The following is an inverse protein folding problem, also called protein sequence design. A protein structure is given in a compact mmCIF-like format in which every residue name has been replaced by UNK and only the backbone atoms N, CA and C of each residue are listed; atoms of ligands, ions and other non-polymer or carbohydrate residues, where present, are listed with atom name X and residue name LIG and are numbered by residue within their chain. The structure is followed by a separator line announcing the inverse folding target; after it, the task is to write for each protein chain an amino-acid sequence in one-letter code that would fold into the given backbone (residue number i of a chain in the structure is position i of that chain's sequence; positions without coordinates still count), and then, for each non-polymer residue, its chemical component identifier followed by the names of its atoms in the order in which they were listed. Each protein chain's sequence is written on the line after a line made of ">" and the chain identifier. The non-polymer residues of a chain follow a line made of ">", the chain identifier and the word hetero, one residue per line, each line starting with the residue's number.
data_IF_797085986402
#
_entry.id   IF_797085986402
#
_cell.length_a   1.000
_cell.length_b   1.000
_cell.length_c   1.000
_cell.angle_alpha   90.00
_cell.angle_beta   90.00
_cell.angle_gamma   90.00
#
_symmetry.space_group_name_H-M   'P 1'
#
loop_
_entity.id
_entity.type
_entity.pdbx_description
1 polymer ?
#
# COMPACT_ATOMS: atom_id res chain seq x y z
N UNK A 1 25.68 -14.90 -13.05
CA UNK A 1 25.30 -13.97 -13.58
C UNK A 1 26.04 -13.24 -14.84
N UNK A 2 24.93 -12.08 -15.81
CA UNK A 2 25.87 -12.12 -17.03
C UNK A 2 25.66 -10.43 -16.64
N UNK A 3 26.47 -9.82 -16.82
CA UNK A 3 26.72 -7.97 -17.04
C UNK A 3 26.19 -8.27 -18.45
N UNK A 4 25.66 -6.51 -18.50
CA UNK A 4 25.13 -5.80 -19.54
C UNK A 4 25.87 -4.18 -19.53
N UNK A 5 26.26 -3.66 -20.91
CA UNK A 5 26.38 -2.39 -20.80
C UNK A 5 25.85 -1.85 -20.05
N UNK A 6 26.54 -0.71 -19.43
CA UNK A 6 25.77 0.38 -18.72
C UNK A 6 24.26 1.20 -19.78
N UNK A 7 23.30 1.20 -19.34
CA UNK A 7 22.30 2.07 -20.18
C UNK A 7 22.67 3.44 -20.08
N UNK A 8 22.17 3.90 -21.34
CA UNK A 8 22.35 5.43 -21.88
C UNK A 8 21.23 6.26 -20.95
N UNK A 9 20.46 5.62 -20.20
CA UNK A 9 19.60 6.67 -19.80
C UNK A 9 19.56 6.24 -18.19
N UNK A 10 18.79 7.31 -17.51
CA UNK A 10 18.72 7.17 -16.08
C UNK A 10 17.19 6.87 -15.74
N UNK A 11 16.73 5.91 -14.74
CA UNK A 11 15.57 5.32 -14.15
C UNK A 11 15.73 6.93 -13.13
N UNK A 12 14.58 7.92 -13.21
CA UNK A 12 14.17 8.72 -12.56
C UNK A 12 12.77 7.94 -11.63
N UNK A 13 12.58 8.17 -10.39
CA UNK A 13 11.24 8.41 -9.77
C UNK A 13 11.23 9.81 -8.62
N UNK A 14 10.06 10.11 -9.58
CA UNK A 14 8.95 10.88 -8.43
C UNK A 14 7.92 10.39 -7.81
N UNK A 15 7.23 11.42 -6.91
CA UNK A 15 6.37 10.94 -5.67
C UNK A 15 5.54 12.06 -6.24
N UNK A 16 4.31 11.79 -5.97
CA UNK A 16 2.93 13.19 -6.34
C UNK A 16 2.40 12.33 -5.28
N UNK A 17 1.54 13.39 -4.42
CA UNK A 17 0.51 13.29 -3.78
C UNK A 17 -1.13 12.42 -4.59
N UNK A 18 -1.58 11.91 -4.25
CA UNK A 18 -2.61 11.05 -4.90
C UNK A 18 -3.89 11.10 -4.09
N UNK A 19 -4.39 12.28 -2.91
CA UNK A 19 -5.49 12.08 -2.61
C UNK A 19 -4.96 11.48 -1.21
N UNK A 20 -6.01 11.19 -0.57
CA UNK A 20 -5.98 10.50 0.74
C UNK A 20 -6.72 9.18 1.04
N UNK A 21 -6.32 8.14 1.79
CA UNK A 21 -6.99 6.91 2.37
C UNK A 21 -7.22 6.88 3.84
N UNK A 22 -8.14 6.33 4.54
CA UNK A 22 -8.76 5.40 5.65
C UNK A 22 -9.24 4.40 5.19
N UNK A 23 -8.47 3.51 7.06
CA UNK A 23 -8.99 2.14 6.50
C UNK A 23 -9.14 1.95 8.08
N UNK A 24 -9.79 0.64 8.67
CA UNK A 24 -9.99 -0.18 9.83
C UNK A 24 -9.71 -1.87 9.29
N UNK A 25 -9.43 -2.03 10.56
CA UNK A 25 -9.30 -3.26 11.15
C UNK A 25 -10.24 -3.92 11.91
N UNK A 26 -11.08 -4.49 11.93
CA UNK A 26 -11.91 -5.21 13.16
C UNK A 26 -12.10 -6.90 13.03
N UNK A 27 -12.26 -7.39 14.56
CA UNK A 27 -12.92 -9.03 14.29
C UNK A 27 -14.21 -8.85 14.65
N UNK A 28 -14.75 -10.05 14.06
CA UNK A 28 -16.09 -10.49 14.27
C UNK A 28 -16.61 -12.42 14.68
N UNK A 29 -16.84 -12.22 15.54
CA UNK A 29 -16.85 -13.85 16.38
C UNK A 29 -17.63 -14.02 16.29
N UNK A 30 -18.27 -15.65 16.38
CA UNK A 30 -19.30 -16.47 16.72
C UNK A 30 -20.34 -16.71 15.41
N UNK A 31 -21.34 -17.55 15.48
CA UNK A 31 -22.34 -17.52 14.63
C UNK A 31 -22.04 -16.41 13.40
N UNK A 32 -22.22 -16.88 12.14
CA UNK A 32 -22.23 -15.58 10.83
C UNK A 32 -21.53 -15.04 10.83
N UNK A 33 -20.17 -15.13 11.60
CA UNK A 33 -18.98 -14.02 11.81
C UNK A 33 -18.64 -13.58 10.50
N UNK A 34 -18.33 -13.84 9.43
CA UNK A 34 -18.01 -13.35 8.28
C UNK A 34 -19.03 -12.44 6.92
N UNK A 35 -20.59 -12.78 7.60
CA UNK A 35 -22.09 -12.64 7.30
C UNK A 35 -21.64 -10.86 7.90
N UNK A 36 -22.19 -11.07 9.32
CA UNK A 36 -21.25 -9.65 10.04
C UNK A 36 -21.12 -9.06 9.69
N UNK A 37 -19.14 -9.42 9.42
CA UNK A 37 -18.52 -8.49 9.35
C UNK A 37 -18.53 -7.89 7.53
N UNK A 38 -18.88 -8.44 6.60
CA UNK A 38 -19.52 -7.68 5.54
C UNK A 38 -20.71 -7.41 5.36
N UNK A 39 -21.98 -7.27 6.05
CA UNK A 39 -22.78 -6.59 6.44
C UNK A 39 -22.38 -4.78 7.40
N UNK A 40 -21.56 -5.39 7.89
CA UNK A 40 -21.25 -4.31 8.75
C UNK A 40 -20.24 -3.64 7.84
N UNK A 41 -19.11 -4.11 6.94
CA UNK A 41 -18.44 -2.85 6.69
C UNK A 41 -19.72 -2.60 5.01
N UNK A 42 -20.40 -3.07 4.29
CA UNK A 42 -21.11 -2.43 4.00
C UNK A 42 -21.84 -1.03 4.54
N UNK A 43 -22.41 -1.64 5.15
CA UNK A 43 -23.02 -0.35 5.62
C UNK A 43 -22.42 0.86 6.50
N UNK A 44 -21.27 0.64 7.00
CA UNK A 44 -20.16 2.09 6.87
C UNK A 44 -20.41 2.54 5.34
N UNK A 45 -20.04 1.91 4.35
CA UNK A 45 -20.28 2.61 3.22
C UNK A 45 -20.99 3.11 2.63
N UNK A 46 -21.99 2.47 2.76
CA UNK A 46 -23.87 3.17 2.49
C UNK A 46 -23.68 4.52 2.94
N UNK A 47 -23.33 4.34 4.12
CA UNK A 47 -24.28 5.73 5.47
C UNK A 47 -22.89 6.86 4.96
N UNK A 48 -21.51 6.32 4.87
CA UNK A 48 -20.64 7.50 4.75
C UNK A 48 -21.26 8.31 2.94
N UNK A 49 -21.58 7.43 2.23
CA UNK A 49 -21.76 7.95 0.83
C UNK A 49 -23.18 8.28 0.92
N UNK A 50 -24.13 8.37 1.72
CA UNK A 50 -25.07 9.19 2.18
C UNK A 50 -25.05 10.13 2.89
N UNK A 51 -23.91 10.92 3.74
CA UNK A 51 -23.58 12.06 4.07
C UNK A 51 -22.67 12.62 3.15
N UNK A 52 -21.76 11.38 2.39
CA UNK A 52 -21.43 12.86 1.51
C UNK A 52 -22.21 13.31 0.77
N UNK A 53 -23.13 13.12 0.12
CA UNK A 53 -23.88 13.05 -0.77
C UNK A 53 -24.84 14.54 -0.17
N UNK A 54 -24.84 14.60 1.13
CA UNK A 54 -25.29 15.50 1.69
C UNK A 54 -24.18 16.84 1.53
N UNK A 55 -23.13 16.37 1.48
CA UNK A 55 -22.13 17.40 1.81
C UNK A 55 -21.79 17.96 0.65
N UNK A 56 -22.36 17.54 -0.36
CA UNK A 56 -21.70 17.61 -2.35
C UNK A 56 -20.65 17.56 -2.86
N UNK A 57 -20.25 15.88 -1.51
CA UNK A 57 -18.76 15.46 -2.03
C UNK A 57 -19.37 14.22 -3.33
N UNK A 58 -18.29 14.17 -3.95
CA UNK A 58 -18.20 13.23 -4.78
C UNK A 58 -18.02 11.81 -4.15
N UNK A 59 -18.59 10.57 -5.01
CA UNK A 59 -18.28 9.40 -4.53
C UNK A 59 -16.36 9.15 -4.26
N UNK A 60 -16.45 7.76 -3.44
CA UNK A 60 -15.26 7.62 -3.30
C UNK A 60 -14.35 7.29 -4.89
N UNK A 61 -13.16 7.34 -4.96
CA UNK A 61 -12.39 6.51 -6.07
C UNK A 61 -12.10 5.53 -5.72
N UNK A 62 -12.22 4.92 -4.49
CA UNK A 62 -12.00 3.03 -4.45
C UNK A 62 -12.21 3.03 -3.74
N UNK A 63 -12.93 1.98 -3.09
CA UNK A 63 -13.16 1.00 -1.48
C UNK A 63 -12.98 -0.45 -1.87
N UNK A 64 -12.64 -0.92 -0.34
CA UNK A 64 -12.32 -2.35 -0.35
C UNK A 64 -12.71 -2.81 0.99
N UNK A 65 -13.72 -3.99 0.46
CA UNK A 65 -13.80 -4.57 2.09
C UNK A 65 -13.34 -5.99 1.86
N UNK A 66 -12.27 -6.48 2.91
CA UNK A 66 -11.39 -8.56 2.70
C UNK A 66 -12.23 -8.81 4.06
N UNK A 67 -12.76 -9.48 3.99
CA UNK A 67 -12.93 -10.52 5.43
C UNK A 67 -11.79 -11.80 5.08
N UNK A 68 -10.83 -11.59 6.04
CA UNK A 68 -9.91 -12.34 6.32
C UNK A 68 -10.17 -13.46 7.15
N UNK A 69 -10.20 -14.66 7.12
CA UNK A 69 -10.44 -15.89 7.44
C UNK A 69 -11.83 -16.52 6.52
N UNK A 70 -12.45 -15.42 5.38
CA UNK A 70 -13.81 -16.06 4.62
C UNK A 70 -13.03 -16.22 3.20
N UNK A 71 -12.23 -16.55 2.59
CA UNK A 71 -11.28 -17.25 1.86
C UNK A 71 -10.92 -15.18 1.14
N UNK A 72 -10.86 -14.42 1.20
CA UNK A 72 -10.45 -13.08 0.74
C UNK A 72 -8.77 -13.14 -0.01
N UNK A 73 -8.72 -13.98 1.40
CA UNK A 73 -6.71 -13.70 0.52
C UNK A 73 -6.35 -15.03 -0.27
N UNK A 74 -7.26 -16.33 -0.18
CA UNK A 74 -6.70 -17.60 -0.50
C UNK A 74 -7.64 -18.09 -1.85
N UNK A 75 -8.60 -16.90 -2.05
CA UNK A 75 -9.83 -17.56 -3.25
C UNK A 75 -10.48 -18.58 -2.49
N UNK A 76 -11.35 -18.66 -3.52
CA UNK A 76 -12.79 -19.99 -3.25
C UNK A 76 -11.72 -21.45 -3.10
N UNK A 77 -10.95 -21.57 -3.11
CA UNK A 77 -10.10 -22.86 -2.90
C UNK A 77 -10.27 -23.89 -1.59
N UNK A 78 -10.64 -22.70 -0.59
CA UNK A 78 -10.93 -23.84 0.68
C UNK A 78 -12.23 -23.55 0.93
N UNK A 79 -12.78 -24.44 1.72
CA UNK A 79 -13.93 -25.28 1.73
C UNK A 79 -14.35 -24.47 3.32
N UNK A 80 -14.34 -23.21 3.81
CA UNK A 80 -14.05 -23.31 5.09
C UNK A 80 -15.83 -22.30 4.89
N UNK A 81 -16.95 -22.89 5.06
CA UNK A 81 -18.24 -22.05 4.93
C UNK A 81 -18.83 -21.31 6.55
N UNK A 82 -18.16 -21.91 7.56
CA UNK A 82 -18.38 -21.65 8.72
C UNK A 82 -17.32 -21.36 10.00
N UNK A 83 -16.56 -20.16 9.13
CA UNK A 83 -15.84 -19.90 10.11
C UNK A 83 -16.20 -18.53 11.21
N UNK A 84 -15.59 -19.16 12.55
CA UNK A 84 -16.37 -18.36 13.89
C UNK A 84 -15.59 -17.18 14.28
N UNK A 85 -14.71 -16.45 13.58
CA UNK A 85 -13.99 -15.99 13.62
C UNK A 85 -12.78 -15.36 12.40
N UNK A 86 -13.33 -13.72 12.31
CA UNK A 86 -13.10 -13.11 10.92
C UNK A 86 -12.16 -11.90 11.13
N UNK A 87 -11.28 -11.57 10.05
CA UNK A 87 -11.27 -10.19 10.43
C UNK A 87 -11.58 -9.28 9.23
N UNK A 88 -12.24 -8.85 9.55
CA UNK A 88 -13.14 -7.46 8.86
C UNK A 88 -11.43 -5.96 8.29
N UNK A 89 -11.26 -6.17 7.16
CA UNK A 89 -10.47 -4.94 6.73
C UNK A 89 -11.04 -4.00 5.58
N UNK A 90 -11.61 -2.94 6.16
CA UNK A 90 -12.03 -1.95 4.94
C UNK A 90 -10.99 -0.83 4.82
N UNK A 91 -11.01 0.34 3.63
CA UNK A 91 -10.49 0.98 3.53
C UNK A 91 -11.44 1.60 2.16
N UNK A 92 -10.77 3.12 1.96
CA UNK A 92 -11.36 4.02 1.44
C UNK A 92 -10.06 4.95 0.87
N UNK A 93 -10.49 5.50 -0.67
CA UNK A 93 -9.37 6.61 -1.38
C UNK A 93 -10.46 7.44 -2.04
N UNK A 94 -10.57 8.63 -1.28
CA UNK A 94 -10.95 9.76 -1.99
C UNK A 94 -9.88 11.29 -1.91
N UNK A 95 -9.94 12.40 -3.44
CA UNK A 95 -8.99 13.60 -3.69
C UNK A 95 -9.19 14.13 -2.20
N UNK A 96 -10.32 14.14 -1.25
CA UNK A 96 -10.81 14.91 -0.57
C UNK A 96 -10.81 14.05 1.34
N UNK A 97 -10.05 14.89 1.83
CA UNK A 97 -9.46 14.04 3.05
C UNK A 97 -11.04 14.14 4.27
N UNK A 98 -11.80 14.88 3.94
CA UNK A 98 -13.41 14.61 4.72
C UNK A 98 -14.01 13.23 4.58
N UNK A 99 -14.23 12.86 2.89
CA UNK A 99 -14.74 11.79 2.51
C UNK A 99 -14.11 10.52 3.47
N UNK A 100 -13.10 10.22 3.46
CA UNK A 100 -12.24 9.27 4.02
C UNK A 100 -12.70 9.07 5.45
N UNK A 101 -12.75 10.60 5.79
CA UNK A 101 -12.56 11.10 7.77
C UNK A 101 -14.09 10.38 7.78
N UNK A 102 -15.39 10.56 7.05
CA UNK A 102 -16.52 10.16 7.11
C UNK A 102 -16.74 8.13 7.19
N UNK A 103 -15.75 7.96 6.59
CA UNK A 103 -15.74 6.28 6.75
C UNK A 103 -15.57 6.07 8.13
N UNK A 104 -14.33 6.48 8.99
CA UNK A 104 -13.64 5.98 10.11
C UNK A 104 -14.50 6.85 10.99
N UNK A 105 -15.29 7.74 10.78
CA UNK A 105 -16.80 8.22 11.58
C UNK A 105 -17.64 7.03 12.08
N UNK A 106 -18.05 7.04 10.43
CA UNK A 106 -19.47 6.01 10.83
C UNK A 106 -19.17 4.34 11.06
N UNK A 107 -17.78 3.84 10.97
CA UNK A 107 -17.10 2.69 11.45
C UNK A 107 -17.14 2.73 12.98
N UNK A 108 -16.72 3.55 13.99
CA UNK A 108 -17.09 3.92 14.90
C UNK A 108 -18.53 3.89 15.42
N UNK A 109 -19.30 4.68 15.59
CA UNK A 109 -20.98 5.16 15.21
C UNK A 109 -21.99 3.71 14.70
N UNK A 110 -21.38 3.07 14.22
CA UNK A 110 -22.46 1.81 13.60
C UNK A 110 -21.67 0.37 14.47
N UNK A 111 -20.57 0.76 14.97
CA UNK A 111 -20.16 -0.01 15.83
C UNK A 111 -20.67 -0.84 17.45
N UNK A 112 -21.51 0.31 17.72
CA UNK A 112 -22.56 0.28 18.75
C UNK A 112 -23.72 -0.35 18.35
N UNK A 113 -23.95 -0.72 17.25
CA UNK A 113 -25.67 -1.08 16.67
C UNK A 113 -25.38 -2.69 15.58
N UNK A 114 -24.15 -3.08 16.04
CA UNK A 114 -23.88 -4.03 15.00
C UNK A 114 -24.51 -5.43 16.05
N UNK A 115 -24.79 -6.41 15.65
CA UNK A 115 -24.59 -7.92 16.12
C UNK A 115 -23.70 -8.18 17.24
N UNK A 116 -23.84 -9.13 18.15
CA UNK A 116 -22.72 -9.45 19.16
C UNK A 116 -21.81 -9.90 18.62
N UNK A 117 -20.40 -9.66 18.90
CA UNK A 117 -19.50 -10.07 18.48
C UNK A 117 -18.01 -9.70 17.77
N UNK A 118 -18.56 -8.18 17.51
CA UNK A 118 -17.43 -7.16 16.85
C UNK A 118 -16.24 -6.54 18.29
N UNK A 119 -15.45 -7.01 18.01
CA UNK A 119 -13.73 -6.41 18.52
C UNK A 119 -13.24 -5.88 17.86
N UNK A 120 -12.63 -4.64 18.65
CA UNK A 120 -11.29 -3.78 17.66
C UNK A 120 -9.99 -4.51 18.22
N UNK A 121 -9.23 -4.23 17.11
CA UNK A 121 -7.45 -3.97 17.78
C UNK A 121 -6.92 -3.19 18.55
N UNK A 122 -6.62 -3.72 19.75
CA UNK A 122 -5.82 -2.15 20.60
C UNK A 122 -4.85 -1.57 19.54
N UNK A 123 -5.15 -0.21 19.98
CA UNK A 123 -4.56 0.86 19.12
C UNK A 123 -4.89 2.38 19.37
N UNK A 124 -4.31 3.12 18.56
CA UNK A 124 -5.02 4.92 18.63
C UNK A 124 -6.12 4.67 17.56
N UNK A 125 -6.73 5.90 17.49
CA UNK A 125 -8.15 5.83 16.59
C UNK A 125 -7.58 6.11 15.20
N UNK A 126 -7.82 5.54 14.38
CA UNK A 126 -7.31 5.53 12.78
C UNK A 126 -7.77 6.60 12.41
N UNK A 127 -6.82 7.51 11.55
CA UNK A 127 -6.62 8.98 11.15
C UNK A 127 -6.62 8.57 9.40
N UNK A 128 -7.05 9.40 8.28
CA UNK A 128 -6.75 9.79 7.44
C UNK A 128 -5.30 9.93 6.94
N UNK A 129 -4.63 9.23 5.95
CA UNK A 129 -3.32 9.38 5.60
C UNK A 129 -3.36 9.79 4.22
N UNK A 130 -2.51 10.65 3.86
CA UNK A 130 -2.28 10.96 2.36
C UNK A 130 -1.65 9.72 1.26
N UNK A 131 -1.90 9.72 0.20
CA UNK A 131 -1.43 8.72 -0.12
C UNK A 131 -0.16 9.04 -1.20
N UNK A 132 0.92 8.91 -1.42
CA UNK A 132 2.04 8.92 -2.15
C UNK A 132 2.09 8.30 -3.25
N UNK A 133 2.09 8.70 -4.41
CA UNK A 133 2.68 7.33 -5.53
C UNK A 133 3.81 8.00 -6.12
N UNK A 134 4.08 6.20 -6.93
CA UNK A 134 5.93 6.50 -7.24
C UNK A 134 5.64 6.63 -8.91
N UNK A 135 5.80 7.37 -9.25
CA UNK A 135 5.89 7.68 -11.20
C UNK A 135 7.51 7.75 -11.73
N UNK A 136 7.65 6.48 -12.24
CA UNK A 136 9.35 6.32 -12.94
C UNK A 136 9.54 6.47 -14.35
N UNK A 137 10.18 7.16 -14.90
CA UNK A 137 10.25 7.26 -16.11
C UNK A 137 12.16 7.91 -16.21
N UNK A 138 12.22 7.59 -17.84
CA UNK A 138 13.72 7.46 -18.00
C UNK A 138 14.61 9.07 -19.07
N UNK A 139 15.40 9.10 -18.47
CA UNK A 139 16.10 10.65 -18.73
C UNK A 139 17.05 10.02 -19.35
N UNK A 140 17.53 10.80 -20.67
CA UNK A 140 18.90 10.56 -21.21
C UNK A 140 20.37 11.55 -20.36
N UNK A 141 21.27 10.42 -19.97
CA UNK A 141 22.05 10.81 -19.07
C UNK A 141 23.11 12.06 -19.70
N UNK A 142 23.08 12.68 -20.70
CA UNK A 142 23.05 13.74 -21.66
C UNK A 142 22.26 14.84 -21.24
N UNK A 143 21.02 14.83 -20.66
CA UNK A 143 20.00 15.52 -20.32
C UNK A 143 20.41 16.14 -18.96
N UNK A 144 21.08 15.54 -17.94
CA UNK A 144 21.20 15.70 -16.49
C UNK A 144 22.90 16.28 -16.35
N UNK A 145 22.03 17.11 -15.71
CA UNK A 145 23.24 18.18 -15.31
C UNK A 145 23.86 17.96 -14.10
N UNK A 146 25.15 18.00 -13.73
CA UNK A 146 25.90 17.54 -12.38
C UNK A 146 26.76 18.74 -12.23
N UNK A 147 26.32 19.24 -11.04
CA UNK A 147 27.23 20.39 -10.23
C UNK A 147 27.40 20.39 -9.25
N UNK A 148 28.39 20.76 -8.28
CA UNK A 148 28.84 20.28 -7.23
C UNK A 148 28.99 22.18 -6.69
N UNK A 149 27.66 22.34 -5.08
CA UNK A 149 28.12 23.50 -4.95
C UNK A 149 29.48 23.59 -3.64
N UNK A 150 29.72 24.64 -3.46
CA UNK A 150 31.02 24.56 -3.11
C UNK A 150 30.69 25.46 -1.76
N UNK A 151 29.91 26.67 -1.79
CA UNK A 151 28.85 27.58 -0.85
C UNK A 151 29.34 28.99 -1.53
N UNK A 152 30.68 28.93 -2.01
CA UNK A 152 31.27 30.28 -2.40
C UNK A 152 31.45 30.33 -4.20
N UNK A 153 31.53 28.84 -4.33
CA UNK A 153 30.92 28.35 -6.16
C UNK A 153 30.56 27.30 -6.53
N UNK A 154 29.34 27.21 -7.68
CA UNK A 154 29.10 26.18 -8.04
C UNK A 154 29.78 25.76 -9.81
N UNK A 155 30.58 24.49 -9.73
CA UNK A 155 31.06 23.94 -10.81
C UNK A 155 30.51 22.60 -11.46
N UNK A 156 30.19 23.05 -12.65
CA UNK A 156 29.55 21.71 -13.23
C UNK A 156 30.36 20.68 -13.88
N UNK A 157 30.03 19.40 -14.01
CA UNK A 157 30.62 18.58 -14.17
C UNK A 157 30.03 17.58 -15.04
N UNK A 158 30.75 17.51 -16.34
CA UNK A 158 31.18 16.77 -17.65
C UNK A 158 30.69 15.11 -16.86
N UNK A 159 29.39 14.61 -16.61
CA UNK A 159 29.37 12.94 -17.12
C UNK A 159 29.90 11.95 -17.94
N UNK A 160 30.78 11.97 -17.77
CA UNK A 160 31.82 11.55 -18.85
C UNK A 160 31.02 10.12 -18.87
N UNK A 161 30.52 9.06 -20.19
CA UNK A 161 30.24 7.93 -20.32
C UNK A 161 31.22 7.17 -19.87
N UNK A 162 30.95 6.22 -18.83
CA UNK A 162 32.02 4.84 -18.10
C UNK A 162 32.83 4.62 -19.45
N UNK A 163 33.85 4.60 -19.62
CA UNK A 163 34.36 3.28 -20.76
C UNK A 163 33.85 2.21 -20.78
N UNK A 164 33.66 1.05 -21.85
CA UNK A 164 32.85 0.01 -21.91
C UNK A 164 33.89 -1.01 -20.87
N UNK A 165 33.27 -1.14 -19.66
CA UNK A 165 33.88 -1.77 -18.33
C UNK A 165 34.16 -3.10 -19.19
N UNK A 166 35.07 -3.97 -19.20
CA UNK A 166 35.17 -4.81 -19.61
C UNK A 166 35.32 -6.50 -18.04
N UNK A 167 34.07 -6.93 -18.11
CA UNK A 167 33.73 -7.74 -16.76
C UNK A 167 35.03 -8.77 -16.98
N UNK A 168 35.92 -9.06 -18.14
CA UNK A 168 36.96 -9.64 -17.89
C UNK A 168 37.96 -9.68 -16.83
N UNK A 169 38.30 -8.44 -16.42
CA UNK A 169 39.18 -8.15 -15.74
C UNK A 169 38.44 -8.10 -13.92
N UNK A 170 37.05 -8.08 -13.72
CA UNK A 170 36.75 -8.51 -12.22
C UNK A 170 37.16 -10.08 -11.50
N UNK A 171 38.13 -10.21 -10.90
CA UNK A 171 38.22 -10.93 -9.67
C UNK A 171 36.60 -11.51 -8.93
N UNK A 172 36.11 -12.79 -9.43
CA UNK A 172 34.99 -13.23 -9.27
C UNK A 172 35.03 -13.37 -7.86
N UNK A 173 33.96 -12.48 -6.79
CA UNK A 173 34.19 -13.08 -5.61
C UNK A 173 33.93 -14.49 -5.31
N UNK A 174 34.54 -15.15 -4.25
CA UNK A 174 34.19 -16.16 -3.89
C UNK A 174 33.27 -16.09 -3.14
N UNK A 175 31.95 -16.24 -3.48
CA UNK A 175 30.91 -17.12 -2.93
C UNK A 175 31.07 -17.83 -1.78
N UNK A 176 30.90 -17.42 -0.58
CA UNK A 176 30.91 -19.27 -0.09
C UNK A 176 29.57 -20.20 -0.53
N UNK A 177 30.13 -21.31 -0.36
CA UNK A 177 29.44 -22.55 -0.80
C UNK A 177 28.22 -22.82 0.16
N UNK A 178 27.41 -22.30 -0.33
CA UNK A 178 26.06 -22.64 0.69
C UNK A 178 25.37 -24.04 0.85
N UNK A 179 25.99 -24.89 1.71
CA UNK A 179 25.88 -26.43 1.93
C UNK A 179 23.88 -26.47 2.35
N UNK A 180 22.96 -26.71 1.31
CA UNK A 180 21.73 -26.79 1.91
C UNK A 180 21.02 -27.61 3.23
N UNK A 181 22.47 -28.55 3.79
CA UNK A 181 22.36 -28.97 4.92
C UNK A 181 22.36 -28.65 6.35
N UNK A 182 22.96 -27.40 6.21
CA UNK A 182 23.07 -26.23 7.36
C UNK A 182 21.79 -25.75 7.87
N UNK A 183 20.78 -25.65 7.70
CA UNK A 183 19.63 -24.95 7.88
C UNK A 183 19.27 -26.24 8.28
N UNK A 184 19.46 -25.84 9.63
CA UNK A 184 18.28 -25.99 10.99
C UNK A 184 17.58 -25.11 11.45
N UNK A 185 16.40 -25.42 10.57
CA UNK A 185 15.30 -24.96 10.94
C UNK A 185 14.00 -25.46 11.93
#
# INVERSE_FOLDING_TARGET
>A
AKGYPAPQQYKVCATFADGFRAGHVCSFVGIDAAKKARTYGEAIFERAKMIMRMMNIPDFDETSIEIIGDNSQYSNKGQNADNREVVLKFAAKHQDIRAVGIVLKESVGLGLATPPGLSGFVGGRPKPSPIIRLFSFMVNKEDVKVSIDFGDSNKEFEVHQSKEFNMSEIEKPKHPTFDAKDEKF
#
